data_IF_556390701698
#
_entry.id   IF_556390701698
#
_cell.length_a   1.000
_cell.length_b   1.000
_cell.length_c   1.000
_cell.angle_alpha   90.00
_cell.angle_beta   90.00
_cell.angle_gamma   90.00
#
_symmetry.space_group_name_H-M   'P 1'
#
loop_
_entity.id
_entity.type
_entity.pdbx_description
1 polymer ?
#
# COMPACT_ATOMS: atom_id res chain seq x y z
N UNK A 1 30.92 12.78 -31.18
CA UNK A 1 30.11 12.60 -29.73
C UNK A 1 30.92 11.63 -28.97
N UNK A 2 30.57 11.88 -27.86
CA UNK A 2 31.31 10.56 -27.33
C UNK A 2 29.92 9.96 -26.78
N UNK A 3 30.39 8.77 -26.51
CA UNK A 3 29.00 7.48 -26.37
C UNK A 3 28.20 7.76 -25.09
N UNK A 4 27.07 7.99 -25.10
CA UNK A 4 26.04 8.39 -24.42
C UNK A 4 26.10 6.91 -23.26
N UNK A 5 26.22 6.97 -21.82
CA UNK A 5 26.55 6.23 -20.83
C UNK A 5 25.25 5.58 -20.21
N UNK A 6 25.04 4.24 -19.72
CA UNK A 6 24.32 4.32 -18.88
C UNK A 6 24.68 3.72 -17.39
N UNK A 7 24.67 4.42 -16.05
CA UNK A 7 24.74 3.42 -15.27
C UNK A 7 23.67 2.76 -14.37
N UNK A 8 23.76 1.71 -14.76
CA UNK A 8 22.73 0.15 -14.29
C UNK A 8 23.50 -0.64 -13.08
N UNK A 9 22.40 -0.14 -11.75
CA UNK A 9 22.87 -0.71 -10.24
C UNK A 9 21.52 -1.13 -9.80
N UNK A 10 21.08 -2.66 -9.81
CA UNK A 10 19.51 -2.68 -9.88
C UNK A 10 19.10 -3.75 -8.71
N UNK A 11 19.04 -3.84 -7.74
CA UNK A 11 18.14 -5.28 -6.75
C UNK A 11 17.57 -6.07 -7.35
N UNK A 12 16.17 -5.66 -7.70
CA UNK A 12 15.43 -5.93 -8.83
C UNK A 12 15.85 -6.77 -10.20
N UNK A 13 16.31 -7.53 -10.66
CA UNK A 13 17.02 -7.73 -11.64
C UNK A 13 15.80 -8.00 -13.16
N UNK A 14 14.60 -7.87 -12.72
CA UNK A 14 13.64 -8.00 -13.65
C UNK A 14 13.90 -7.38 -15.02
N UNK A 15 13.95 -7.55 -16.22
CA UNK A 15 14.12 -6.95 -17.58
C UNK A 15 15.52 -6.25 -17.87
N UNK A 16 16.92 -6.26 -16.65
CA UNK A 16 17.35 -5.37 -16.61
C UNK A 16 18.60 -5.95 -18.06
N UNK A 17 18.51 -7.30 -18.46
CA UNK A 17 19.33 -7.56 -19.87
C UNK A 17 18.90 -7.08 -20.68
N UNK A 18 17.62 -7.81 -20.77
CA UNK A 18 16.86 -6.67 -22.21
C UNK A 18 16.97 -4.71 -22.37
N UNK A 19 17.25 -4.39 -21.34
CA UNK A 19 17.38 -2.95 -21.03
C UNK A 19 18.35 -2.47 -21.63
N UNK A 20 19.43 -3.39 -21.06
CA UNK A 20 21.26 -2.98 -21.71
C UNK A 20 21.28 -3.47 -22.68
N UNK A 21 20.77 -5.14 -23.19
CA UNK A 21 21.34 -5.36 -24.59
C UNK A 21 20.74 -4.18 -25.61
N UNK A 22 19.44 -3.29 -25.39
CA UNK A 22 18.70 -2.55 -26.28
C UNK A 22 19.56 -1.48 -26.23
N UNK A 23 19.94 -0.92 -25.10
CA UNK A 23 21.04 0.00 -24.71
C UNK A 23 22.18 0.20 -25.91
N UNK A 24 22.78 -0.95 -25.53
CA UNK A 24 24.22 -1.40 -26.25
C UNK A 24 23.84 -1.20 -28.00
N UNK A 25 22.73 -1.87 -27.95
CA UNK A 25 22.20 -1.93 -29.81
C UNK A 25 22.42 -0.72 -30.63
N UNK A 26 22.02 0.47 -29.46
CA UNK A 26 21.93 2.03 -29.62
C UNK A 26 23.01 2.28 -29.71
N UNK A 27 24.26 1.76 -29.32
CA UNK A 27 25.18 2.23 -29.23
C UNK A 27 25.83 2.95 -27.84
N UNK A 28 25.11 2.51 -26.68
CA UNK A 28 25.23 3.15 -25.23
C UNK A 28 26.24 2.40 -25.12
N UNK A 29 26.89 2.69 -23.66
CA UNK A 29 27.89 2.14 -22.75
C UNK A 29 27.31 2.02 -21.92
N UNK A 30 27.58 0.82 -21.23
CA UNK A 30 27.34 0.39 -19.67
C UNK A 30 28.28 0.35 -18.73
N UNK A 31 28.03 1.19 -17.79
CA UNK A 31 28.54 1.05 -16.00
C UNK A 31 27.40 0.66 -15.25
N UNK A 32 28.37 -0.59 -14.70
CA UNK A 32 27.42 -1.09 -13.66
C UNK A 32 28.59 -1.59 -12.92
N UNK A 33 28.25 -2.29 -11.38
CA UNK A 33 28.82 -2.63 -9.75
C UNK A 33 28.41 -3.98 -9.44
N UNK A 34 28.81 -4.83 -8.94
CA UNK A 34 28.40 -6.02 -8.11
C UNK A 34 27.72 -6.91 -9.21
N UNK A 35 26.39 -7.60 -7.54
CA UNK A 35 25.94 -8.60 -8.61
C UNK A 35 24.95 -7.86 -9.89
N UNK A 36 24.68 -6.81 -10.19
CA UNK A 36 24.12 -6.28 -11.76
C UNK A 36 25.24 -6.78 -12.83
N UNK A 37 26.52 -6.21 -12.10
CA UNK A 37 27.61 -6.47 -13.78
C UNK A 37 27.88 -7.84 -13.83
N UNK A 38 27.84 -8.40 -12.77
CA UNK A 38 27.61 -10.03 -13.17
C UNK A 38 26.67 -10.26 -14.24
N UNK A 39 25.58 -10.40 -13.62
CA UNK A 39 24.26 -10.75 -14.61
C UNK A 39 24.63 -10.15 -15.82
N UNK A 40 25.07 -9.05 -16.03
CA UNK A 40 24.67 -8.46 -17.52
C UNK A 40 25.97 -9.28 -18.41
N UNK A 41 27.28 -9.31 -17.66
CA UNK A 41 28.58 -10.00 -18.45
C UNK A 41 27.95 -11.69 -18.53
N UNK A 42 27.37 -12.49 -17.64
CA UNK A 42 26.92 -14.00 -18.09
C UNK A 42 25.79 -13.82 -19.44
N UNK A 43 25.01 -12.55 -19.83
CA UNK A 43 24.10 -12.28 -20.65
C UNK A 43 25.13 -11.95 -22.03
N UNK A 44 26.45 -11.78 -21.55
CA UNK A 44 27.60 -11.29 -22.83
C UNK A 44 27.37 -9.92 -23.55
N UNK A 45 26.98 -8.93 -22.55
CA UNK A 45 26.80 -7.91 -22.27
C UNK A 45 28.63 -6.88 -22.01
N UNK A 46 28.96 -6.33 -22.58
CA UNK A 46 30.47 -5.43 -22.51
C UNK A 46 29.93 -4.74 -21.15
N UNK A 47 30.74 -4.38 -19.93
CA UNK A 47 30.06 -3.47 -19.33
C UNK A 47 31.18 -3.09 -18.10
N UNK A 48 31.54 -1.86 -18.14
CA UNK A 48 32.64 -0.84 -17.54
C UNK A 48 32.45 -1.27 -16.08
N UNK A 49 33.46 -1.34 -15.29
CA UNK A 49 32.97 -1.64 -13.95
C UNK A 49 33.24 -0.16 -13.64
N UNK A 50 32.23 0.31 -11.98
CA UNK A 50 32.21 1.50 -11.51
C UNK A 50 34.04 1.45 -10.98
N UNK A 51 34.31 0.71 -10.22
CA UNK A 51 36.03 0.72 -9.83
C UNK A 51 36.50 0.94 -11.11
N UNK A 52 36.56 0.99 -12.39
CA UNK A 52 37.23 1.33 -13.80
C UNK A 52 37.27 2.95 -13.82
N UNK A 53 35.89 3.51 -13.92
CA UNK A 53 35.20 4.94 -13.68
C UNK A 53 36.24 5.46 -13.12
N UNK A 54 36.19 4.82 -11.53
CA UNK A 54 36.42 5.60 -9.74
C UNK A 54 38.05 5.79 -9.98
N UNK A 55 38.44 4.60 -10.15
CA UNK A 55 40.00 4.48 -10.22
C UNK A 55 40.02 4.10 -8.71
N UNK A 56 38.90 3.61 -7.89
CA UNK A 56 39.02 3.53 -6.43
C UNK A 56 38.26 1.84 -6.10
N UNK A 57 38.59 0.73 -5.39
CA UNK A 57 38.13 -0.27 -5.14
C UNK A 57 36.76 -0.37 -4.51
N UNK A 58 36.31 -1.24 -4.49
CA UNK A 58 35.25 -1.80 -3.83
C UNK A 58 35.61 -2.01 -2.14
N UNK A 59 35.41 -1.06 -1.17
CA UNK A 59 35.85 -1.46 0.11
C UNK A 59 34.11 -1.33 1.02
N UNK A 60 34.66 -2.14 2.26
CA UNK A 60 33.30 -2.08 3.39
C UNK A 60 32.15 -2.91 2.91
N UNK A 61 32.42 -4.53 2.21
CA UNK A 61 31.88 -4.91 1.84
C UNK A 61 30.54 -4.17 0.49
N UNK A 62 31.09 -3.35 0.17
CA UNK A 62 30.38 -2.56 -0.78
C UNK A 62 29.52 -1.36 -0.59
N UNK A 63 29.14 -1.09 0.88
CA UNK A 63 29.07 0.02 1.36
C UNK A 63 29.11 1.48 0.19
N UNK A 64 29.96 1.63 0.25
CA UNK A 64 30.96 2.99 -0.23
C UNK A 64 31.29 3.11 -1.68
N UNK A 65 30.53 2.02 -2.43
CA UNK A 65 31.55 1.80 -4.38
C UNK A 65 30.76 2.61 -5.30
N UNK A 66 29.77 3.29 -5.15
CA UNK A 66 29.00 4.61 -5.66
C UNK A 66 29.33 5.60 -4.92
N UNK A 67 29.77 6.26 -3.64
CA UNK A 67 29.62 7.24 -3.26
C UNK A 67 30.93 8.10 -3.57
N UNK A 68 31.51 8.12 -4.79
CA UNK A 68 32.40 9.44 -5.64
C UNK A 68 31.95 10.25 -6.67
N UNK A 69 32.97 11.04 -6.57
CA UNK A 69 33.04 12.56 -7.28
C UNK A 69 32.77 12.09 -8.91
N UNK A 70 33.57 10.76 -9.29
CA UNK A 70 33.45 10.74 -10.60
C UNK A 70 32.19 10.07 -10.96
N UNK A 71 31.33 9.68 -10.18
CA UNK A 71 30.00 8.94 -10.24
C UNK A 71 28.84 10.42 -10.50
N UNK A 72 28.90 10.75 -9.27
CA UNK A 72 28.09 11.74 -9.01
C UNK A 72 28.29 13.17 -9.68
N UNK A 73 29.69 13.58 -10.63
CA UNK A 73 29.78 14.51 -11.24
C UNK A 73 29.36 14.36 -12.46
N UNK A 74 29.55 13.23 -13.16
CA UNK A 74 28.85 12.86 -14.52
C UNK A 74 27.51 12.42 -14.48
N UNK A 75 27.00 12.64 -13.55
CA UNK A 75 25.81 12.70 -13.21
C UNK A 75 24.74 14.26 -13.37
N UNK A 76 25.69 15.00 -12.08
CA UNK A 76 25.24 16.55 -11.81
C UNK A 76 25.80 17.56 -12.51
N UNK A 77 26.63 17.23 -13.40
CA UNK A 77 27.36 18.12 -14.36
C UNK A 77 26.35 19.08 -15.22
N UNK A 78 25.89 20.07 -15.53
CA UNK A 78 24.77 20.84 -16.01
C UNK A 78 25.57 20.51 -17.89
N UNK A 79 25.10 20.24 -18.61
CA UNK A 79 25.65 19.83 -19.78
C UNK A 79 25.58 21.15 -20.71
N UNK A 80 24.77 22.08 -20.45
CA UNK A 80 24.96 23.83 -20.32
C UNK A 80 25.88 24.44 -20.07
N UNK A 81 26.91 24.44 -18.56
CA UNK A 81 27.66 25.15 -17.92
C UNK A 81 28.85 24.64 -18.92
N UNK A 82 29.31 25.69 -19.64
CA UNK A 82 30.93 25.34 -20.22
C UNK A 82 31.77 25.21 -19.14
N UNK A 83 32.03 25.91 -17.89
CA UNK A 83 32.95 25.62 -16.47
C UNK A 83 32.43 23.88 -16.42
N UNK A 84 31.26 23.50 -16.06
CA UNK A 84 31.01 22.34 -15.46
C UNK A 84 31.97 21.46 -16.44
N UNK A 85 31.62 21.50 -17.98
CA UNK A 85 32.32 20.49 -19.03
C UNK A 85 33.78 20.42 -19.14
N UNK A 86 34.25 21.92 -19.08
CA UNK A 86 35.68 22.00 -18.63
C UNK A 86 36.13 20.66 -17.49
N UNK A 87 35.55 20.91 -16.10
CA UNK A 87 35.70 20.37 -14.79
C UNK A 87 35.36 18.86 -15.17
N UNK A 88 34.49 18.51 -15.55
CA UNK A 88 34.73 16.99 -16.11
C UNK A 88 35.92 16.29 -17.23
N UNK A 89 36.19 17.36 -17.58
CA UNK A 89 37.50 16.62 -19.00
C UNK A 89 38.12 16.88 -17.83
N UNK A 90 38.92 18.27 -17.54
CA UNK A 90 39.93 18.21 -16.30
C UNK A 90 40.21 16.88 -15.27
N UNK A 91 39.46 16.76 -15.07
CA UNK A 91 39.18 15.30 -13.98
C UNK A 91 39.11 14.50 -14.62
N UNK A 92 39.03 14.03 -16.10
CA UNK A 92 39.18 12.51 -16.65
C UNK A 92 37.63 12.04 -16.62
N UNK A 93 36.48 13.00 -15.97
CA UNK A 93 35.38 12.68 -15.41
C UNK A 93 34.35 12.56 -16.82
N UNK A 94 33.31 12.01 -16.91
CA UNK A 94 32.67 11.25 -18.03
C UNK A 94 31.38 11.55 -17.75
N UNK A 95 30.36 11.90 -18.49
CA UNK A 95 28.87 12.03 -18.55
C UNK A 95 28.11 11.11 -18.20
N UNK A 96 27.10 10.79 -17.76
CA UNK A 96 25.85 9.76 -17.71
C UNK A 96 24.89 10.31 -18.18
N UNK A 97 24.44 9.90 -18.82
CA UNK A 97 22.97 10.26 -20.04
C UNK A 97 21.70 9.52 -19.23
N UNK A 98 22.22 8.06 -18.57
CA UNK A 98 20.89 7.02 -18.05
C UNK A 98 21.48 6.54 -16.85
N UNK A 99 20.66 6.47 -15.92
CA UNK A 99 20.90 6.46 -14.31
C UNK A 99 19.71 5.18 -13.86
N UNK A 100 20.32 3.98 -13.98
CA UNK A 100 18.57 3.13 -13.75
C UNK A 100 19.42 2.20 -12.34
N UNK A 101 18.41 2.73 -11.54
CA UNK A 101 18.83 2.00 -9.93
C UNK A 101 17.29 1.45 -9.37
N UNK A 102 16.78 0.26 -8.89
CA UNK A 102 15.95 0.27 -7.96
C UNK A 102 16.45 -0.38 -6.71
N UNK A 103 15.80 -0.10 -5.54
CA UNK A 103 16.37 0.21 -4.45
C UNK A 103 16.28 -1.05 -3.64
N UNK A 104 16.51 -1.46 -2.34
CA UNK A 104 16.63 -2.38 -1.65
C UNK A 104 15.50 -2.76 -0.91
N UNK A 105 14.86 -4.04 -1.01
CA UNK A 105 13.41 -4.31 -0.64
C UNK A 105 13.80 -4.68 0.90
N UNK A 106 13.97 -3.49 1.29
CA UNK A 106 13.82 -2.54 2.80
C UNK A 106 12.77 -3.43 3.53
N UNK A 107 11.40 -3.03 3.03
CA UNK A 107 9.96 -3.13 3.22
C UNK A 107 9.79 -5.05 3.38
N UNK A 108 10.33 -5.25 2.47
CA UNK A 108 10.17 -6.84 2.70
C UNK A 108 10.99 -7.90 3.28
N UNK A 109 11.90 -7.47 3.67
CA UNK A 109 13.31 -7.74 4.25
C UNK A 109 12.26 -7.28 6.16
N UNK A 110 12.25 -6.45 6.18
CA UNK A 110 11.32 -6.01 7.54
C UNK A 110 10.20 -6.97 7.84
N UNK A 111 9.19 -7.34 6.74
CA UNK A 111 8.42 -7.99 6.80
C UNK A 111 8.29 -9.85 7.13
N UNK A 112 9.62 -9.85 7.09
CA UNK A 112 9.77 -11.43 7.13
C UNK A 112 9.26 -12.12 8.33
N UNK A 113 9.45 -13.86 8.13
CA UNK A 113 8.64 -14.74 9.34
C UNK A 113 9.42 -15.46 9.23
N UNK A 114 10.77 -15.83 10.41
CA UNK A 114 10.50 -14.94 11.53
C UNK A 114 11.69 -13.33 11.07
N UNK A 115 11.02 -12.13 12.15
CA UNK A 115 11.51 -10.83 12.06
C UNK A 115 12.62 -11.03 11.85
N UNK A 116 13.34 -10.18 10.50
CA UNK A 116 15.10 -9.81 10.30
C UNK A 116 15.54 -9.31 11.72
N UNK A 117 16.61 -9.31 12.19
CA UNK A 117 17.49 -8.72 13.23
C UNK A 117 17.52 -7.83 12.86
N UNK A 118 17.46 -6.54 14.16
CA UNK A 118 18.29 -5.15 13.83
C UNK A 118 19.31 -4.81 12.88
N UNK A 119 20.54 -5.64 12.96
CA UNK A 119 21.93 -5.41 12.57
C UNK A 119 21.83 -6.20 11.31
N UNK A 120 20.72 -7.03 10.80
CA UNK A 120 20.13 -7.97 9.51
C UNK A 120 19.51 -6.38 8.48
N UNK A 121 18.80 -5.63 9.24
CA UNK A 121 17.73 -4.89 8.45
C UNK A 121 18.59 -3.43 8.37
N UNK A 122 19.73 -3.18 9.53
CA UNK A 122 20.59 -2.22 9.29
C UNK A 122 21.61 -2.14 7.70
N UNK A 123 22.22 -3.83 7.73
CA UNK A 123 23.02 -3.65 6.16
C UNK A 123 22.02 -3.16 4.89
N UNK A 124 20.67 -3.51 4.84
CA UNK A 124 19.49 -3.32 3.87
C UNK A 124 19.86 -1.76 3.81
N UNK A 125 20.26 -1.32 4.30
CA UNK A 125 19.37 0.29 4.07
C UNK A 125 20.76 0.62 3.14
N UNK A 126 20.08 1.23 1.74
CA UNK A 126 21.01 1.34 0.97
C UNK A 126 21.04 3.14 1.06
N UNK A 127 22.82 3.35 1.21
CA UNK A 127 22.96 4.60 0.82
C UNK A 127 23.50 5.18 -0.73
N UNK A 128 24.32 4.20 -1.43
CA UNK A 128 23.98 4.51 -2.60
C UNK A 128 23.64 4.57 -3.65
N UNK A 129 21.95 3.82 -3.77
CA UNK A 129 21.54 3.69 -4.52
C UNK A 129 20.30 5.12 -4.50
N UNK A 130 19.81 5.18 -3.14
CA UNK A 130 19.12 6.70 -2.88
C UNK A 130 19.82 7.96 -3.55
N UNK A 131 21.13 8.13 -2.90
CA UNK A 131 22.10 9.08 -4.02
C UNK A 131 22.33 9.31 -5.18
N UNK A 132 22.16 8.03 -6.26
CA UNK A 132 22.52 8.51 -7.31
C UNK A 132 21.05 8.77 -7.92
N UNK A 133 20.31 8.01 -7.19
CA UNK A 133 18.66 8.04 -7.83
C UNK A 133 18.47 10.13 -7.48
N UNK A 134 18.51 10.49 -5.99
CA UNK A 134 18.10 12.09 -6.13
C UNK A 134 19.54 12.74 -6.95
N UNK A 135 20.16 12.42 -7.17
CA UNK A 135 21.44 12.79 -8.39
C UNK A 135 20.76 13.41 -9.67
N UNK A 136 20.51 12.15 -9.91
CA UNK A 136 19.70 11.75 -11.91
C UNK A 136 18.69 12.91 -11.83
N UNK A 137 17.72 12.52 -10.32
CA UNK A 137 16.16 13.13 -10.55
C UNK A 137 16.76 14.80 -10.77
N UNK A 138 17.55 15.31 -9.78
CA UNK A 138 17.70 16.44 -9.75
C UNK A 138 18.64 17.33 -11.10
N UNK A 139 19.02 16.13 -11.54
CA UNK A 139 19.39 16.52 -12.93
C UNK A 139 18.91 16.40 -14.35
N UNK A 140 17.47 16.45 -14.16
CA UNK A 140 17.12 15.81 -14.90
C UNK A 140 16.82 16.57 -16.37
N UNK A 141 16.92 17.70 -16.35
CA UNK A 141 17.16 18.16 -17.73
C UNK A 141 17.84 17.38 -18.75
N UNK A 142 18.92 16.72 -18.32
CA UNK A 142 20.03 16.07 -19.12
C UNK A 142 20.20 14.55 -18.92
N UNK A 143 19.44 14.15 -17.36
CA UNK A 143 19.79 12.75 -16.98
C UNK A 143 18.70 11.71 -17.47
N UNK A 144 18.31 10.82 -17.89
CA UNK A 144 17.32 10.07 -17.38
C UNK A 144 17.37 8.93 -16.35
N UNK A 145 16.44 9.46 -15.58
CA UNK A 145 16.60 8.36 -14.17
C UNK A 145 15.49 7.29 -14.16
N UNK A 146 16.18 5.89 -14.25
CA UNK A 146 14.78 4.86 -13.55
C UNK A 146 14.61 4.04 -12.67
N UNK A 147 13.98 4.21 -11.91
CA UNK A 147 13.98 3.49 -10.61
C UNK A 147 12.66 1.77 -10.52
N UNK A 148 12.25 1.86 -11.82
CA UNK A 148 11.21 0.95 -11.51
C UNK A 148 11.25 0.32 -13.38
N UNK A 149 11.27 -1.17 -13.14
CA UNK A 149 11.36 -1.62 -14.26
C UNK A 149 9.89 -1.52 -15.45
N UNK A 150 8.72 -0.76 -15.13
CA UNK A 150 7.87 -0.81 -15.75
C UNK A 150 8.28 0.42 -16.50
N UNK A 151 9.15 1.55 -16.38
CA UNK A 151 9.58 2.49 -16.94
C UNK A 151 10.21 2.14 -17.88
N UNK A 152 11.36 1.01 -18.37
CA UNK A 152 12.45 0.48 -19.17
C UNK A 152 11.30 0.77 -20.42
N UNK A 153 10.17 0.06 -20.88
CA UNK A 153 9.90 0.27 -22.39
C UNK A 153 9.81 1.71 -22.76
N UNK A 154 8.95 2.18 -21.93
CA UNK A 154 8.51 3.62 -22.45
C UNK A 154 9.44 4.19 -22.49
N UNK A 155 10.89 4.20 -22.21
CA UNK A 155 12.45 4.80 -22.12
C UNK A 155 13.01 4.05 -23.58
N UNK A 156 13.03 2.81 -23.94
CA UNK A 156 13.26 2.67 -24.97
C UNK A 156 12.97 2.57 -26.24
N UNK A 157 11.43 2.53 -26.08
CA UNK A 157 10.78 3.46 -27.24
C UNK A 157 11.31 4.37 -27.87
N UNK A 158 10.88 5.43 -27.05
CA UNK A 158 11.60 7.02 -27.16
C UNK A 158 13.58 7.18 -27.21
N UNK A 159 14.24 6.41 -27.19
CA UNK A 159 15.42 6.36 -27.39
C UNK A 159 15.40 5.37 -28.95
N UNK A 160 14.52 4.42 -29.20
CA UNK A 160 14.73 3.70 -30.50
C UNK A 160 14.39 4.52 -31.67
N UNK A 161 13.12 5.50 -30.96
CA UNK A 161 12.63 6.55 -32.01
C UNK A 161 13.83 8.03 -32.40
N UNK A 162 14.23 7.87 -31.67
CA UNK A 162 15.43 8.82 -32.12
C UNK A 162 16.78 8.34 -32.03
N UNK A 163 16.98 7.13 -32.77
CA UNK A 163 18.48 6.50 -33.50
C UNK A 163 19.51 6.27 -32.07
N UNK A 164 18.64 6.46 -30.92
CA UNK A 164 19.70 6.27 -29.27
C UNK A 164 20.10 7.55 -28.64
N UNK A 165 19.44 8.60 -29.27
CA UNK A 165 19.94 9.80 -28.49
C UNK A 165 19.21 9.82 -27.33
N UNK A 166 19.70 10.50 -26.49
CA UNK A 166 19.68 10.64 -24.79
C UNK A 166 18.17 11.59 -24.79
N UNK A 167 18.22 12.77 -25.86
CA UNK A 167 17.07 13.41 -26.14
C UNK A 167 15.77 13.24 -26.96
N UNK A 168 15.81 12.22 -26.96
CA UNK A 168 14.36 11.41 -27.45
C UNK A 168 13.71 11.09 -26.32
N UNK A 169 14.23 10.89 -25.23
CA UNK A 169 13.50 10.97 -24.15
C UNK A 169 13.08 12.45 -23.80
N UNK A 170 12.25 13.07 -24.16
CA UNK A 170 11.76 14.65 -23.92
C UNK A 170 11.26 14.95 -22.29
N UNK A 171 12.05 16.21 -22.46
CA UNK A 171 11.71 16.84 -21.42
C UNK A 171 10.61 16.61 -20.14
N UNK A 172 9.80 16.01 -20.84
CA UNK A 172 8.18 15.85 -19.98
C UNK A 172 8.19 14.71 -19.74
N UNK A 173 8.61 13.70 -20.34
CA UNK A 173 8.91 12.27 -19.92
C UNK A 173 10.51 12.44 -18.70
N UNK A 174 11.22 12.77 -18.73
CA UNK A 174 12.43 13.14 -17.76
C UNK A 174 12.12 14.04 -16.29
N UNK A 175 11.11 15.11 -16.51
CA UNK A 175 10.25 15.16 -15.26
C UNK A 175 9.94 14.43 -15.36
N UNK A 176 8.63 13.03 -15.33
CA UNK A 176 7.98 12.93 -15.07
C UNK A 176 8.54 11.28 -13.94
N UNK A 177 9.28 10.65 -14.77
CA UNK A 177 10.66 10.35 -14.36
C UNK A 177 11.03 10.65 -12.96
N UNK A 178 11.70 12.15 -13.05
CA UNK A 178 12.38 12.84 -11.91
C UNK A 178 11.18 12.81 -10.63
N UNK A 179 9.95 12.95 -11.11
CA UNK A 179 8.77 13.09 -9.99
C UNK A 179 8.96 11.54 -9.28
N UNK A 180 8.57 10.60 -9.68
CA UNK A 180 8.69 8.95 -10.02
C UNK A 180 10.10 8.81 -8.89
N UNK A 181 11.14 9.16 -9.47
CA UNK A 181 12.60 8.79 -8.72
C UNK A 181 12.10 9.57 -6.88
N UNK A 182 12.31 10.72 -7.42
CA UNK A 182 11.93 11.26 -5.49
C UNK A 182 11.02 10.87 -4.99
N UNK A 183 9.61 10.33 -5.33
CA UNK A 183 8.38 9.90 -4.75
C UNK A 183 9.30 8.42 -4.31
N UNK A 184 10.30 7.21 -4.72
CA UNK A 184 10.56 6.02 -5.12
C UNK A 184 11.44 6.30 -3.80
N UNK A 185 11.94 7.60 -3.28
CA UNK A 185 13.43 7.64 -2.69
C UNK A 185 12.76 8.31 -1.12
N UNK A 186 11.25 8.69 -1.45
CA UNK A 186 10.82 9.39 -0.29
C UNK A 186 9.76 8.35 0.76
N UNK A 187 9.41 7.35 -0.05
CA UNK A 187 8.69 5.97 0.26
C UNK A 187 9.92 5.25 0.71
N UNK A 188 11.09 5.33 0.80
CA UNK A 188 12.18 4.27 1.14
C UNK A 188 12.53 4.80 2.39
N UNK A 189 12.92 6.53 2.23
CA UNK A 189 13.42 7.06 3.68
C UNK A 189 11.92 6.73 4.49
N UNK A 190 10.65 6.83 4.55
CA UNK A 190 9.65 7.11 5.51
C UNK A 190 9.34 5.14 5.70
N UNK A 191 9.57 4.42 4.93
CA UNK A 191 9.84 2.49 5.22
C UNK A 191 11.24 2.70 6.30
N UNK A 192 12.49 3.33 5.55
CA UNK A 192 13.18 3.01 7.06
C UNK A 192 12.78 3.92 8.10
N UNK A 193 12.45 4.54 8.36
CA UNK A 193 11.89 5.51 9.33
C UNK A 193 11.15 5.15 10.48
N UNK A 194 10.19 4.38 9.69
CA UNK A 194 8.99 3.67 10.54
C UNK A 194 9.25 2.31 11.26
N UNK A 195 10.06 1.78 10.41
CA UNK A 195 10.64 0.60 10.77
C UNK A 195 11.86 0.67 12.10
N UNK A 196 12.39 1.55 11.86
CA UNK A 196 13.71 1.74 13.01
C UNK A 196 13.03 2.22 14.28
N UNK A 197 11.65 3.04 14.17
CA UNK A 197 10.95 3.75 14.94
C UNK A 197 10.57 2.56 15.96
N UNK A 198 9.88 1.57 15.00
CA UNK A 198 8.79 0.08 15.35
C UNK A 198 9.75 -0.19 16.41
N UNK A 199 11.46 -0.67 16.16
CA UNK A 199 12.48 -1.33 16.43
C UNK A 199 13.33 -0.63 17.96
N UNK A 200 13.38 0.53 17.76
CA UNK A 200 14.00 1.08 19.17
C UNK A 200 13.07 1.48 20.16
N UNK A 201 11.52 1.89 19.25
CA UNK A 201 10.62 2.00 20.66
C UNK A 201 9.45 1.29 21.16
N UNK A 202 9.53 1.50 22.50
CA UNK A 202 8.30 0.99 23.34
C UNK A 202 7.37 1.53 23.41
N UNK A 203 7.39 2.89 22.50
CA UNK A 203 5.86 3.27 22.78
C UNK A 203 4.76 2.88 21.80
N UNK A 204 3.16 2.69 22.11
CA UNK A 204 1.98 2.21 21.34
C UNK A 204 1.98 3.19 20.44
N UNK A 205 2.69 4.36 20.22
CA UNK A 205 2.00 5.62 19.96
C UNK A 205 3.16 6.04 19.12
N UNK A 206 3.37 6.34 17.52
CA UNK A 206 4.41 6.86 17.28
C UNK A 206 4.66 8.38 17.73
N UNK A 207 6.18 8.75 17.70
CA UNK A 207 6.48 9.93 17.72
C UNK A 207 6.16 10.82 16.50
N UNK A 208 6.16 10.45 15.67
CA UNK A 208 6.19 10.81 14.11
C UNK A 208 4.97 9.84 12.86
N UNK A 209 4.11 10.99 12.46
CA UNK A 209 3.11 10.25 11.66
C UNK A 209 3.65 10.40 10.38
N UNK A 210 4.45 8.93 9.96
CA UNK A 210 4.64 9.19 8.59
C UNK A 210 3.36 8.31 7.30
N UNK A 211 3.17 8.84 6.58
CA UNK A 211 2.10 8.22 5.84
C UNK A 211 2.80 7.73 4.10
N UNK A 212 2.86 7.11 3.77
CA UNK A 212 2.74 6.45 2.76
C UNK A 212 2.33 5.82 1.63
N UNK A 213 2.04 5.76 0.85
CA UNK A 213 0.65 5.66 -0.19
C UNK A 213 0.80 5.31 -1.61
N UNK A 214 0.56 4.10 -2.28
CA UNK A 214 0.46 3.67 -3.75
C UNK A 214 -0.10 4.86 -4.50
N UNK A 215 -0.23 4.67 -5.75
CA UNK A 215 -0.98 5.52 -6.67
C UNK A 215 -2.44 5.94 -6.16
N UNK A 216 -3.38 7.42 -5.76
CA UNK A 216 -4.12 7.25 -6.05
C UNK A 216 -5.59 7.04 -6.74
N UNK A 217 -6.33 5.88 -6.70
CA UNK A 217 -8.09 5.87 -8.00
C UNK A 217 -8.27 7.10 -7.39
N UNK A 218 -8.67 7.61 -8.54
CA UNK A 218 -9.74 8.90 -8.79
C UNK A 218 -11.45 8.45 -8.43
N UNK A 219 -11.59 8.95 -7.23
CA UNK A 219 -13.74 8.90 -6.79
C UNK A 219 -14.50 9.81 -7.79
N UNK A 220 -15.23 9.34 -7.55
CA UNK A 220 -17.04 10.39 -8.40
C UNK A 220 -16.52 11.56 -7.70
N UNK A 221 -16.61 11.43 -6.50
CA UNK A 221 -16.48 13.18 -5.34
C UNK A 221 -16.15 12.36 -4.28
N UNK A 222 -15.72 13.58 -3.25
CA UNK A 222 -16.01 13.33 -1.49
C UNK A 222 -16.98 12.70 -0.56
N UNK A 223 -17.27 13.02 0.50
CA UNK A 223 -18.14 12.64 0.90
C UNK A 223 -19.49 13.37 0.07
N UNK A 224 -19.73 14.68 -0.27
CA UNK A 224 -19.89 15.70 -1.07
C UNK A 224 -19.94 15.80 -2.65
N UNK A 225 -20.89 15.70 -3.23
CA UNK A 225 -20.39 15.88 -4.75
C UNK A 225 -19.63 17.60 -5.65
N UNK A 226 -19.82 17.95 -5.01
CA UNK A 226 -18.24 19.35 -4.75
C UNK A 226 -17.30 19.10 -4.74
N UNK A 227 -16.67 17.87 -3.84
CA UNK A 227 -15.02 17.85 -3.19
C UNK A 227 -15.08 16.48 -4.42
N UNK A 228 -13.78 16.82 -5.34
CA UNK A 228 -12.54 16.10 -6.09
C UNK A 228 -12.40 15.11 -4.85
N UNK A 229 -12.53 13.85 -4.75
CA UNK A 229 -11.86 12.48 -4.16
C UNK A 229 -11.23 11.41 -4.76
N UNK A 230 -9.88 10.90 -4.10
CA UNK A 230 -9.24 9.80 -4.39
C UNK A 230 -9.00 8.68 -3.71
N UNK A 231 -9.11 7.13 -3.91
CA UNK A 231 -8.50 6.39 -2.67
C UNK A 231 -7.09 5.58 -2.79
N UNK A 232 -6.19 6.15 -2.02
CA UNK A 232 -4.97 5.94 -1.85
C UNK A 232 -4.78 4.41 -0.95
N UNK A 233 -4.13 3.22 -1.63
CA UNK A 233 -3.59 2.22 -1.09
C UNK A 233 -2.65 1.69 -0.81
N UNK A 234 -1.95 1.24 0.43
CA UNK A 234 -0.92 0.94 1.16
C UNK A 234 0.37 0.87 0.07
N UNK A 235 1.83 1.74 0.00
CA UNK A 235 2.67 1.80 -0.97
C UNK A 235 3.46 -0.15 -1.28
N UNK A 236 3.29 -1.24 -0.47
CA UNK A 236 3.13 -2.12 -0.72
C UNK A 236 2.18 -3.17 -0.44
N UNK A 237 2.16 -4.58 0.27
CA UNK A 237 1.04 -5.36 0.02
C UNK A 237 -0.14 -5.05 0.30
N UNK A 238 -1.17 -5.35 -0.55
CA UNK A 238 -2.42 -4.65 -0.80
C UNK A 238 -2.71 -5.51 0.98
N UNK A 239 -3.80 -4.71 1.75
CA UNK A 239 -4.20 -5.26 2.84
C UNK A 239 -5.66 -4.33 3.27
N UNK A 240 -6.95 -4.97 3.76
CA UNK A 240 -8.24 -4.17 4.01
C UNK A 240 -9.26 -4.20 2.74
N UNK A 241 -9.41 -3.00 2.87
CA UNK A 241 -10.15 -2.60 1.52
C UNK A 241 -9.30 -2.21 0.38
N UNK A 242 -8.27 -2.45 0.07
CA UNK A 242 -7.51 -2.32 -0.98
C UNK A 242 -7.27 -3.56 -1.39
N UNK A 243 -7.27 -4.60 -0.96
CA UNK A 243 -7.00 -6.00 -1.29
C UNK A 243 -8.32 -6.49 -1.69
N UNK A 244 -9.49 -5.32 -1.41
CA UNK A 244 -10.97 -6.27 -1.54
C UNK A 244 -11.05 -6.36 -2.85
N UNK A 245 -11.66 -7.34 -3.49
CA UNK A 245 -12.02 -8.00 -4.83
C UNK A 245 -13.59 -7.28 -5.38
N UNK A 246 -13.95 -6.59 -6.05
CA UNK A 246 -15.53 -5.79 -6.37
C UNK A 246 -15.77 -6.97 -7.93
N UNK A 247 -16.64 -7.62 -7.71
CA UNK A 247 -17.38 -8.30 -8.89
C UNK A 247 -18.47 -7.80 -9.51
N UNK A 248 -18.98 -6.77 -9.20
CA UNK A 248 -19.71 -5.81 -10.12
C UNK A 248 -20.40 -4.62 -9.93
N UNK A 249 -21.24 -4.20 -10.26
CA UNK A 249 -21.38 -3.05 -9.67
C UNK A 249 -21.04 -1.84 -10.10
N UNK A 250 -21.46 -0.24 -9.86
CA UNK A 250 -20.52 1.22 -9.97
C UNK A 250 -19.42 1.14 -9.21
N UNK A 251 -18.38 1.70 -9.59
CA UNK A 251 -17.39 1.96 -8.91
C UNK A 251 -17.61 2.24 -7.39
N UNK A 252 -16.96 2.24 -6.51
CA UNK A 252 -17.29 2.77 -5.03
C UNK A 252 -17.06 4.18 -4.58
N UNK A 253 -17.66 4.68 -4.02
CA UNK A 253 -17.75 6.28 -3.74
C UNK A 253 -16.84 6.59 -2.33
N UNK A 254 -16.72 8.03 -2.44
CA UNK A 254 -16.16 7.87 -0.87
C UNK A 254 -16.82 7.33 0.39
N UNK A 255 -18.04 7.71 0.72
CA UNK A 255 -18.77 7.27 1.49
C UNK A 255 -18.66 5.67 1.81
N UNK A 256 -18.94 4.61 0.29
CA UNK A 256 -18.92 3.32 0.35
C UNK A 256 -17.78 2.73 0.96
N UNK A 257 -16.33 3.23 0.87
CA UNK A 257 -15.26 3.11 1.64
C UNK A 257 -15.32 3.32 2.61
N UNK A 258 -16.09 4.41 3.61
CA UNK A 258 -16.15 4.72 4.73
C UNK A 258 -17.33 3.35 5.63
N UNK A 259 -18.24 3.67 4.80
CA UNK A 259 -19.12 2.40 5.54
C UNK A 259 -18.45 0.98 5.54
N UNK A 260 -17.92 0.69 4.70
CA UNK A 260 -17.45 -0.80 4.28
C UNK A 260 -16.05 -0.65 5.06
N UNK A 261 -15.13 0.33 5.44
CA UNK A 261 -14.41 0.34 6.89
C UNK A 261 -14.83 0.10 7.98
N UNK A 262 -15.94 0.76 8.51
CA UNK A 262 -17.07 0.71 9.85
C UNK A 262 -17.42 -0.92 9.66
N UNK A 263 -18.21 -1.30 8.40
CA UNK A 263 -18.60 -2.59 8.13
C UNK A 263 -17.46 -3.68 8.41
N UNK A 264 -16.44 -3.72 8.22
CA UNK A 264 -15.33 -4.49 8.66
C UNK A 264 -14.73 -4.41 10.04
N UNK A 265 -14.48 -3.23 10.60
CA UNK A 265 -14.36 -3.19 11.76
C UNK A 265 -15.00 -4.05 12.72
N UNK A 266 -16.35 -3.51 12.63
CA UNK A 266 -17.69 -3.91 13.66
C UNK A 266 -18.04 -5.57 13.25
N UNK A 267 -17.72 -5.69 11.80
CA UNK A 267 -17.84 -7.47 11.39
C UNK A 267 -16.64 -8.34 12.26
N UNK A 268 -15.36 -7.92 12.35
CA UNK A 268 -13.94 -8.60 13.21
C UNK A 268 -14.33 -8.76 14.14
N UNK A 269 -14.29 -7.22 14.82
CA UNK A 269 -14.77 -7.12 16.11
C UNK A 269 -15.74 -8.71 16.89
N UNK A 270 -17.09 -8.74 16.33
CA UNK A 270 -17.74 -9.35 16.76
C UNK A 270 -17.10 -10.82 16.32
N UNK A 271 -16.59 -11.29 15.16
CA UNK A 271 -15.92 -12.76 14.82
C UNK A 271 -14.73 -13.14 15.59
N UNK A 272 -14.28 -12.34 16.34
CA UNK A 272 -13.06 -12.74 17.12
C UNK A 272 -13.36 -12.93 18.44
N UNK A 273 -14.66 -12.61 19.48
CA UNK A 273 -15.19 -12.33 20.65
C UNK A 273 -16.13 -13.45 20.36
N UNK A 274 -17.08 -14.13 19.43
CA UNK A 274 -17.99 -15.30 19.33
C UNK A 274 -17.42 -16.37 19.07
N UNK A 275 -18.11 -17.24 19.60
CA UNK A 275 -17.98 -19.19 18.70
C UNK A 275 -17.89 -19.26 17.27
N UNK A 276 -16.77 -18.98 16.40
CA UNK A 276 -15.88 -19.67 15.22
C UNK A 276 -17.18 -20.09 14.41
N UNK A 277 -18.12 -20.87 14.71
CA UNK A 277 -19.36 -21.86 14.64
C UNK A 277 -20.42 -20.49 14.15
N UNK A 278 -20.89 -19.70 14.63
CA UNK A 278 -21.71 -18.93 14.49
C UNK A 278 -21.28 -17.63 13.27
N UNK A 279 -22.70 -17.02 12.63
CA UNK A 279 -22.60 -16.47 11.42
C UNK A 279 -22.90 -14.86 12.20
N UNK A 280 -22.62 -13.96 11.92
CA UNK A 280 -22.55 -12.51 12.03
C UNK A 280 -22.92 -11.82 10.62
N UNK A 281 -23.97 -10.67 10.70
CA UNK A 281 -24.66 -10.07 9.57
C UNK A 281 -24.46 -8.67 10.46
N UNK A 282 -23.56 -7.76 10.09
CA UNK A 282 -23.19 -6.41 10.33
C UNK A 282 -24.40 -5.01 9.13
N UNK A 283 -24.91 -4.17 9.66
CA UNK A 283 -25.48 -3.45 8.44
C UNK A 283 -25.17 -2.20 9.05
N UNK A 284 -24.44 -1.24 8.20
CA UNK A 284 -23.90 0.13 8.51
C UNK A 284 -24.68 0.89 7.11
N UNK A 285 -24.93 2.26 8.17
CA UNK A 285 -25.09 3.52 7.12
C UNK A 285 -24.68 4.69 7.73
N UNK A 286 -23.94 5.68 7.18
CA UNK A 286 -23.05 6.66 7.05
C UNK A 286 -22.26 6.46 8.62
N UNK A 287 -21.44 5.30 8.58
CA UNK A 287 -20.45 5.24 9.38
C UNK A 287 -21.10 4.27 10.93
N UNK A 288 -22.79 4.51 10.65
CA UNK A 288 -22.80 4.25 12.27
C UNK A 288 -24.05 2.60 12.14
N UNK A 289 -23.66 1.43 12.79
CA UNK A 289 -24.47 0.10 12.91
C UNK A 289 -26.04 0.42 12.89
N UNK A 290 -26.71 0.06 11.94
CA UNK A 290 -28.80 0.47 11.75
C UNK A 290 -28.80 -1.07 12.57
N UNK A 291 -27.95 -2.38 12.20
CA UNK A 291 -28.19 -3.56 12.65
C UNK A 291 -27.34 -4.48 12.67
N UNK A 292 -26.87 -5.19 13.61
CA UNK A 292 -25.90 -6.51 13.88
C UNK A 292 -26.13 -7.62 14.52
N UNK A 293 -26.20 -8.45 14.28
CA UNK A 293 -26.75 -9.75 14.84
C UNK A 293 -25.69 -10.87 14.85
N UNK A 294 -26.18 -11.70 15.68
CA UNK A 294 -25.19 -13.26 15.26
C UNK A 294 -26.34 -14.37 15.69
N UNK A 295 -25.88 -15.01 14.76
CA UNK A 295 -27.00 -16.14 14.68
C UNK A 295 -26.05 -18.34 14.35
N UNK A 296 -27.06 -18.87 14.62
CA UNK A 296 -26.57 -20.13 13.52
C UNK A 296 -26.35 -20.15 12.56
N UNK A 297 -28.00 -20.11 11.71
CA UNK A 297 -27.41 -19.49 10.12
C UNK A 297 -27.76 -18.00 9.79
N UNK A 298 -26.69 -17.95 8.56
CA UNK A 298 -26.34 -16.95 7.64
C UNK A 298 -27.56 -15.80 7.42
N UNK A 299 -29.12 -17.06 6.89
CA UNK A 299 -30.07 -15.86 6.72
C UNK A 299 -30.81 -15.24 8.27
N UNK A 300 -30.81 -16.56 9.07
CA UNK A 300 -31.50 -15.56 10.75
C UNK A 300 -30.51 -14.36 11.24
N UNK A 301 -29.04 -14.41 10.71
CA UNK A 301 -28.41 -13.34 11.15
C UNK A 301 -28.58 -12.04 10.45
N UNK A 302 -29.32 -12.36 9.01
CA UNK A 302 -29.25 -11.18 8.14
C UNK A 302 -30.54 -10.83 8.75
N UNK A 303 -31.98 -11.49 8.89
CA UNK A 303 -33.32 -11.50 9.30
C UNK A 303 -33.05 -10.40 10.77
N UNK A 304 -32.10 -10.88 11.24
CA UNK A 304 -32.30 -10.57 12.78
C UNK A 304 -31.22 -9.02 13.09
N UNK A 305 -30.42 -9.00 11.98
CA UNK A 305 -29.39 -7.38 11.82
C UNK A 305 -30.77 -6.13 10.93
N UNK A 306 -31.59 -6.56 9.87
CA UNK A 306 -32.48 -6.28 9.38
C UNK A 306 -33.93 -6.02 10.31
N UNK A 307 -34.06 -6.69 11.07
CA UNK A 307 -35.46 -6.53 12.35
C UNK A 307 -34.87 -5.47 13.47
N UNK A 308 -33.36 -4.58 13.89
CA UNK A 308 -32.95 -3.84 14.25
C UNK A 308 -33.82 -2.05 14.03
N UNK A 309 -33.33 -2.03 12.93
CA UNK A 309 -34.23 -1.26 11.72
C UNK A 309 -34.47 -1.15 10.30
N UNK A 310 -35.42 -1.74 9.79
CA UNK A 310 -35.71 -1.95 8.80
C UNK A 310 -35.32 -0.61 7.58
N UNK A 311 -35.63 0.82 7.91
CA UNK A 311 -35.89 1.79 7.65
C UNK A 311 -34.27 2.52 7.30
N UNK A 312 -33.22 2.13 8.27
CA UNK A 312 -32.20 2.55 8.64
C UNK A 312 -31.71 1.79 7.89
N UNK A 313 -31.76 0.68 7.44
CA UNK A 313 -30.96 -0.42 6.46
C UNK A 313 -31.44 -0.44 5.54
N UNK A 314 -32.34 0.41 4.48
CA UNK A 314 -32.20 0.89 3.49
C UNK A 314 -30.79 1.79 2.66
N UNK A 315 -30.53 1.23 2.32
CA UNK A 315 -29.46 1.70 1.06
C UNK A 315 -28.05 1.29 2.07
N UNK A 316 -27.96 0.51 3.27
CA UNK A 316 -27.18 -0.38 3.85
C UNK A 316 -25.68 -0.07 3.43
N UNK A 317 -24.92 -0.89 3.78
CA UNK A 317 -23.49 -1.73 3.03
C UNK A 317 -23.41 -2.59 4.34
N UNK A 318 -23.61 -3.88 3.57
CA UNK A 318 -23.71 -5.69 4.47
C UNK A 318 -22.33 -6.07 4.83
N UNK A 319 -21.53 -6.34 5.97
CA UNK A 319 -20.74 -7.22 6.13
C UNK A 319 -21.61 -8.97 6.87
N UNK A 320 -20.77 -9.52 5.81
CA UNK A 320 -21.40 -11.05 6.36
C UNK A 320 -19.46 -11.96 6.70
N UNK A 321 -19.43 -12.67 8.07
CA UNK A 321 -18.25 -13.17 8.37
C UNK A 321 -17.59 -14.40 7.98
N UNK A 322 -18.73 -14.94 6.56
CA UNK A 322 -18.60 -16.18 6.04
C UNK A 322 -19.33 -16.12 5.06
N UNK A 323 -18.89 -16.52 4.08
CA UNK A 323 -19.13 -16.97 2.05
C UNK A 323 -20.41 -16.91 2.17
N UNK A 324 -21.25 -15.94 1.56
CA UNK A 324 -22.53 -16.12 1.36
C UNK A 324 -23.03 -16.94 0.41
N UNK A 325 -24.33 -17.66 1.02
CA UNK A 325 -24.83 -18.64 0.80
C UNK A 325 -25.95 -18.44 0.09
N UNK A 326 -26.41 -19.44 -1.05
CA UNK A 326 -27.60 -18.67 -2.02
C UNK A 326 -28.55 -18.44 -1.34
N UNK A 327 -29.40 -19.33 -0.39
CA UNK A 327 -30.69 -19.09 0.62
C UNK A 327 -29.96 -17.73 1.16
N UNK A 328 -29.08 -17.38 2.01
CA UNK A 328 -29.24 -15.67 2.83
C UNK A 328 -29.36 -14.53 1.40
N UNK A 329 -28.72 -15.30 -0.04
CA UNK A 329 -28.95 -14.23 -1.37
C UNK A 329 -30.35 -14.05 -1.35
N UNK A 330 -30.88 -15.12 -1.21
CA UNK A 330 -32.32 -15.38 -1.98
C UNK A 330 -33.12 -14.25 -0.32
N UNK A 331 -32.69 -14.28 0.98
CA UNK A 331 -33.36 -13.48 1.92
C UNK A 331 -33.25 -11.89 1.53
N UNK A 332 -31.55 -11.60 1.37
CA UNK A 332 -31.38 -10.30 1.11
C UNK A 332 -32.15 -9.64 -0.15
N UNK A 333 -31.96 -10.59 -1.42
CA UNK A 333 -32.36 -10.62 -2.58
C UNK A 333 -33.22 -8.88 -3.31
N UNK A 334 -34.37 -9.18 -2.55
CA UNK A 334 -35.13 -7.53 -2.41
C UNK A 334 -34.54 -6.51 -1.91
N UNK A 335 -34.14 -6.83 -1.01
CA UNK A 335 -33.24 -5.64 0.06
C UNK A 335 -32.57 -4.54 -0.71
N UNK A 336 -33.26 -3.06 -0.39
CA UNK A 336 -32.08 -2.45 -1.32
C UNK A 336 -30.68 -1.97 -0.33
N UNK A 337 -29.53 -2.10 -1.03
CA UNK A 337 -28.20 -2.49 -0.62
C UNK A 337 -27.30 -1.36 -1.51
N UNK A 338 -26.06 -0.71 -0.81
CA UNK A 338 -25.18 0.01 -2.04
C UNK A 338 -23.86 -0.98 -2.04
N UNK A 339 -23.97 -1.55 -0.89
CA UNK A 339 -22.26 -2.51 -0.57
C UNK A 339 -22.74 -3.60 -0.10
N UNK A 340 -22.02 -5.03 -0.33
CA UNK A 340 -21.98 -6.25 0.70
C UNK A 340 -20.32 -6.43 0.45
N UNK A 341 -19.83 -6.59 1.74
CA UNK A 341 -18.59 -7.56 1.54
C UNK A 341 -18.27 -8.88 2.27
N UNK A 342 -17.76 -10.01 1.84
CA UNK A 342 -17.75 -11.31 2.73
C UNK A 342 -16.65 -11.84 2.59
N UNK A 343 -15.91 -12.86 3.15
CA UNK A 343 -14.76 -13.98 2.43
C UNK A 343 -14.97 -14.39 1.04
N UNK A 344 -16.40 -14.48 0.63
CA UNK A 344 -16.36 -15.02 -0.33
C UNK A 344 -18.51 -15.00 -1.16
N UNK A 345 -18.67 -15.24 -2.12
CA UNK A 345 -20.02 -15.66 -2.55
C UNK A 345 -20.01 -17.34 -3.27
N UNK A 346 -20.94 -18.01 -3.11
CA UNK A 346 -21.20 -19.46 -3.77
C UNK A 346 -21.68 -18.89 -5.04
N UNK A 347 -21.89 -19.14 -5.86
CA UNK A 347 -21.78 -18.92 -7.39
C UNK A 347 -23.67 -18.52 -7.78
N UNK A 348 -24.50 -19.33 -6.98
CA UNK A 348 -25.93 -19.08 -7.29
C UNK A 348 -25.90 -17.68 -6.04
N UNK A 349 -25.30 -17.70 -5.27
CA UNK A 349 -25.52 -16.15 -4.20
C UNK A 349 -25.23 -14.97 -4.92
N UNK A 350 -23.79 -15.14 -5.73
CA UNK A 350 -23.43 -14.07 -6.81
C UNK A 350 -24.56 -13.64 -7.58
N UNK A 351 -24.60 -14.87 -8.57
CA UNK A 351 -25.89 -14.67 -9.44
C UNK A 351 -27.25 -13.30 -8.82
N UNK A 352 -27.78 -13.84 -8.12
CA UNK A 352 -28.78 -13.64 -6.85
C UNK A 352 -28.65 -12.19 -6.93
N UNK A 353 -27.48 -11.70 -6.07
CA UNK A 353 -27.38 -10.46 -5.75
C UNK A 353 -27.10 -9.41 -7.06
N UNK A 354 -26.47 -10.26 -7.53
CA UNK A 354 -26.18 -9.50 -9.34
C UNK A 354 -27.10 -8.93 -9.77
N UNK A 355 -28.59 -9.85 -9.81
CA UNK A 355 -29.65 -9.20 -10.52
C UNK A 355 -29.85 -7.79 -10.53
N UNK A 356 -29.55 -7.12 -8.94
CA UNK A 356 -30.08 -5.50 -9.12
C UNK A 356 -28.26 -5.01 -9.61
N UNK A 357 -28.35 -4.17 -10.87
CA UNK A 357 -27.19 -4.15 -11.66
C UNK A 357 -26.28 -3.29 -10.80
N UNK A 358 -26.21 -2.36 -9.87
CA UNK A 358 -26.15 -1.09 -9.08
C UNK A 358 -25.28 -1.39 -7.54
N UNK A 359 -25.76 -2.70 -7.25
CA UNK A 359 -24.81 -3.18 -6.10
C UNK A 359 -23.35 -3.83 -6.33
N UNK A 360 -22.69 -3.71 -5.05
CA UNK A 360 -21.22 -3.59 -5.06
C UNK A 360 -20.94 -4.98 -4.49
N UNK A 361 -20.52 -6.02 -4.81
CA UNK A 361 -20.35 -7.28 -4.17
C UNK A 361 -19.08 -7.57 -3.97
N UNK A 362 -18.40 -7.65 -3.04
CA UNK A 362 -17.18 -7.39 -2.53
C UNK A 362 -16.55 -8.80 -1.59
N UNK A 363 -15.45 -9.49 -2.35
CA UNK A 363 -14.87 -10.00 -1.40
C UNK A 363 -13.49 -9.99 -0.60
N UNK A 364 -12.84 -10.41 0.52
CA UNK A 364 -11.71 -10.09 0.91
C UNK A 364 -11.76 -11.74 1.71
N UNK A 365 -10.77 -12.10 1.29
CA UNK A 365 -10.46 -13.43 1.72
C UNK A 365 -9.24 -13.55 2.21
N UNK A 366 -8.36 -14.30 3.62
CA UNK A 366 -9.13 -13.35 4.80
C UNK A 366 -9.41 -12.25 4.96
N UNK A 367 -11.15 -12.16 5.52
CA UNK A 367 -11.61 -11.20 5.96
C UNK A 367 -10.34 -10.42 7.58
N UNK A 368 -9.60 -11.26 7.68
CA UNK A 368 -8.62 -11.06 8.94
C UNK A 368 -9.60 -10.64 10.09
N UNK A 369 -8.45 -10.51 11.47
CA UNK A 369 -8.65 -10.36 12.59
C UNK A 369 -8.85 -8.34 13.10
N UNK A 370 -9.42 -7.79 13.92
CA UNK A 370 -9.22 -6.70 13.96
C UNK A 370 -7.98 -6.52 14.98
N UNK A 371 -7.04 -5.78 14.29
CA UNK A 371 -5.96 -5.72 14.81
C UNK A 371 -6.02 -4.16 15.64
N UNK A 372 -5.39 -4.63 17.35
CA UNK A 372 -4.66 -3.21 18.14
C UNK A 372 -3.72 -2.15 17.34
N UNK A 373 -4.14 -1.25 16.49
CA UNK A 373 -3.28 -0.70 15.78
C UNK A 373 -3.16 1.14 16.03
N UNK A 374 -2.13 1.73 15.82
CA UNK A 374 -2.48 3.36 16.06
C UNK A 374 -3.25 4.26 14.34
N UNK A 375 -4.39 4.23 14.91
CA UNK A 375 -4.97 5.47 13.98
C UNK A 375 -4.96 6.77 13.95
N UNK A 376 -4.88 7.44 13.08
CA UNK A 376 -4.91 9.11 12.39
C UNK A 376 -5.97 9.19 11.87
N UNK A 377 -5.96 10.51 12.75
CA UNK A 377 -7.29 11.57 12.52
C UNK A 377 -6.75 12.83 11.86
N UNK A 378 -6.85 13.35 10.83
CA UNK A 378 -6.54 14.67 10.41
C UNK A 378 -7.68 15.52 11.04
N UNK A 379 -6.85 16.35 11.96
CA UNK A 379 -7.75 18.00 12.14
C UNK A 379 -7.02 19.07 11.72
N UNK A 380 -7.80 20.09 11.76
CA UNK A 380 -7.52 21.62 11.46
C UNK A 380 -6.05 22.07 11.93
N UNK A 381 -5.00 22.09 11.26
CA UNK A 381 -3.69 22.34 11.18
C UNK A 381 -2.53 21.48 11.81
N UNK A 382 -3.09 19.89 12.31
CA UNK A 382 -2.32 18.71 12.71
C UNK A 382 -3.08 17.62 12.40
N UNK A 383 -2.88 16.48 13.12
CA UNK A 383 -3.02 14.84 13.41
C UNK A 383 -3.68 14.58 14.45
N UNK A 384 -4.61 13.87 14.88
CA UNK A 384 -4.81 13.15 16.17
C UNK A 384 -3.97 11.85 15.83
N UNK A 385 -3.73 10.62 17.05
CA UNK A 385 -3.19 9.53 16.90
C UNK A 385 -3.93 8.77 17.71
N UNK A 386 -4.45 8.07 18.00
CA UNK A 386 -4.93 7.05 19.11
C UNK A 386 -4.77 5.28 18.91
N UNK A 387 -4.23 4.30 20.17
CA UNK A 387 -4.68 3.50 19.55
C UNK A 387 -6.34 2.73 19.68
N UNK A 388 -6.61 2.15 18.56
CA UNK A 388 -7.86 1.54 18.38
C UNK A 388 -7.78 0.40 18.23
N UNK A 389 -8.73 -0.67 18.66
CA UNK A 389 -8.86 -1.75 18.41
C UNK A 389 -10.51 -2.34 18.95
N UNK A 390 -10.50 -3.76 19.53
CA UNK A 390 -11.35 -4.64 19.78
C UNK A 390 -11.09 -4.27 21.47
N UNK A 391 -12.25 -3.87 21.93
CA UNK A 391 -12.59 -3.19 23.64
C UNK A 391 -12.01 -3.83 24.24
N UNK A 392 -10.75 -4.13 25.35
CA UNK A 392 -10.23 -4.64 25.99
C UNK A 392 -11.64 -5.07 27.51
N UNK A 393 -12.42 -5.36 27.83
CA UNK A 393 -13.74 -5.89 28.28
C UNK A 393 -13.18 -6.98 29.02
N UNK A 394 -12.06 -6.55 30.41
CA UNK A 394 -11.91 -8.22 31.28
C UNK A 394 -13.47 -8.48 31.71
N UNK A 395 -13.94 -9.45 31.09
CA UNK A 395 -15.25 -10.43 31.26
C UNK A 395 -15.45 -10.11 32.63
N UNK A 396 -14.17 -11.37 33.35
CA UNK A 396 -13.87 -12.37 34.45
C UNK A 396 -13.96 -10.87 35.81
N UNK A 397 -13.30 -10.07 35.28
CA UNK A 397 -13.30 -9.03 36.56
C UNK A 397 -15.01 -8.01 36.68
N UNK A 398 -15.75 -8.16 35.72
CA UNK A 398 -17.07 -7.91 35.59
C UNK A 398 -18.16 -7.94 37.00
N UNK A 399 -18.38 -6.72 37.63
CA UNK A 399 -19.04 -6.90 38.76
C UNK A 399 -20.45 -6.97 38.84
N UNK A 400 -21.39 -7.50 39.31
CA UNK A 400 -22.75 -7.05 39.35
C UNK A 400 -23.06 -6.21 40.67
N UNK A 401 -23.46 -5.49 40.57
CA UNK A 401 -23.56 -4.10 41.67
C UNK A 401 -25.54 -4.50 42.00
N UNK A 402 -25.97 -4.91 41.60
CA UNK A 402 -27.84 -5.28 42.02
C UNK A 402 -27.81 -6.77 42.35
N UNK A 403 -28.45 -6.90 43.44
CA UNK A 403 -28.93 -8.02 44.05
C UNK A 403 -29.55 -9.26 43.27
N UNK A 404 -29.91 -8.89 41.72
CA UNK A 404 -29.88 -9.74 41.20
C UNK A 404 -29.23 -9.99 39.93
N UNK A 405 -28.48 -10.91 39.92
CA UNK A 405 -27.11 -11.58 38.96
C UNK A 405 -27.81 -12.20 38.06
N UNK A 406 -27.17 -11.89 36.95
CA UNK A 406 -27.44 -12.00 35.33
C UNK A 406 -26.78 -13.81 35.28
N UNK A 407 -27.48 -13.71 34.17
CA UNK A 407 -26.97 -15.74 33.98
C UNK A 407 -26.03 -15.81 32.94
N UNK A 408 -25.68 -16.39 32.33
CA UNK A 408 -24.26 -17.18 31.44
C UNK A 408 -25.25 -15.65 29.98
N UNK A 409 -26.66 -16.01 29.61
CA UNK A 409 -26.78 -15.85 28.17
C UNK A 409 -27.28 -14.04 28.51
N UNK A 410 -27.41 -13.78 30.07
CA UNK A 410 -27.46 -12.40 29.41
C UNK A 410 -25.89 -11.54 29.58
N UNK A 411 -25.00 -12.32 30.26
CA UNK A 411 -23.68 -12.05 30.05
C UNK A 411 -23.09 -12.06 28.71
N UNK A 412 -23.54 -13.02 28.08
CA UNK A 412 -23.19 -12.93 26.69
C UNK A 412 -23.91 -11.91 25.66
N UNK A 413 -25.10 -11.24 25.96
CA UNK A 413 -25.75 -10.30 25.42
C UNK A 413 -25.01 -9.25 26.00
N UNK A 414 -24.51 -8.93 26.57
CA UNK A 414 -24.08 -7.60 27.27
C UNK A 414 -22.63 -7.43 26.79
N UNK A 415 -22.02 -8.87 26.27
CA UNK A 415 -20.41 -8.71 25.55
C UNK A 415 -20.75 -8.40 24.00
N UNK A 416 -21.93 -9.07 23.57
CA UNK A 416 -22.43 -8.47 21.86
C UNK A 416 -22.39 -6.84 22.14
N UNK A 417 -23.57 -6.37 23.12
CA UNK A 417 -23.56 -5.24 22.72
C UNK A 417 -22.57 -4.29 23.28
N UNK A 418 -21.55 -4.73 23.82
CA UNK A 418 -20.12 -3.79 23.91
C UNK A 418 -19.21 -3.79 22.71
N UNK A 419 -19.45 -4.98 22.38
CA UNK A 419 -18.72 -5.09 20.72
C UNK A 419 -19.58 -3.95 19.85
N UNK A 420 -20.75 -4.25 19.75
CA UNK A 420 -21.65 -3.06 18.88
C UNK A 420 -21.34 -2.16 19.26
N UNK A 421 -21.81 -1.58 20.52
CA UNK A 421 -21.80 -0.29 21.28
C UNK A 421 -20.41 0.61 21.03
N UNK A 422 -18.85 -0.36 21.13
CA UNK A 422 -17.71 0.65 20.77
C UNK A 422 -17.44 0.98 19.63
N UNK A 423 -18.42 0.70 18.55
CA UNK A 423 -18.37 0.76 16.92
C UNK A 423 -19.63 2.33 16.28
N UNK A 424 -20.68 2.19 17.80
CA UNK A 424 -21.61 3.66 17.45
C UNK A 424 -20.90 4.90 17.63
N UNK A 425 -21.07 5.94 17.08
CA UNK A 425 -20.83 7.31 17.46
C UNK A 425 -21.38 8.03 18.91
N UNK A 426 -20.49 7.59 19.62
CA UNK A 426 -20.68 8.58 20.69
C UNK A 426 -21.66 9.42 20.97
N UNK A 427 -22.78 10.44 21.75
CA UNK A 427 -23.03 9.45 22.76
C UNK A 427 -24.05 8.11 22.28
N UNK A 428 -23.95 6.92 22.76
CA UNK A 428 -24.50 6.01 22.17
C UNK A 428 -25.28 4.84 23.35
N UNK A 429 -26.61 4.48 22.71
CA UNK A 429 -26.77 3.53 24.04
C UNK A 429 -27.28 2.25 23.06
N UNK A 430 -27.17 1.12 23.42
CA UNK A 430 -27.41 -0.10 22.44
C UNK A 430 -28.31 -0.90 23.32
N UNK A 431 -29.74 -1.23 22.62
CA UNK A 431 -30.21 -2.55 23.36
C UNK A 431 -30.53 -3.16 22.82
N UNK A 432 -30.03 -4.87 23.48
CA UNK A 432 -29.35 -6.11 22.88
C UNK A 432 -30.45 -6.82 23.35
N UNK A 433 -31.29 -7.72 22.34
CA UNK A 433 -31.57 -9.04 23.01
C UNK A 433 -31.47 -10.21 22.43
N UNK A 434 -31.81 -11.48 22.82
CA UNK A 434 -31.61 -13.00 22.30
C UNK A 434 -32.96 -12.87 21.77
N UNK A 435 -33.71 -13.68 20.24
CA UNK A 435 -35.06 -14.10 19.96
C UNK A 435 -35.33 -15.12 19.97
#
# INVERSE_FOLDING_TARGET
MERPRALISVWDKTGVVELAASLCTMGWRIVSTGGTASKLREAGIEVTEVSEVTGHPEIFDGRVKTLNPAVHAGILARRDSKEDMSQLTELGYHAIDLVCVNLYPFEETASREPPASIVELIEMIDIGGPTMVRSAAKNHPYVIVATDPTQYEPILLALSDSDGLPDGVNHEMRKSLALDAFRATAAYDNSVSSELEDRFSESEIPEMINVSSGTGSPLRYGENPHQPAAFYPPSGTASGLSAAVQHGGKPLSYNNYLDLDAALRLSRSLSSSIDSSLHTCVAIKHTNPCGASVDDTQSSAWEQALASDPESAYGCVIALNRTVEAHTAEAIGDHFFECMIAPGYEADALDILSGKKNRRMLTLAPMGEYQTEARIRQVEGGWLSQIQGPAPIDWDSSECVTQQKLDEGAIELARFGSLVISEVQSNAIVIVRST
#
